data_IF_412656325316
#
_entry.id   IF_412656325316
#
_cell.length_a   1.000
_cell.length_b   1.000
_cell.length_c   1.000
_cell.angle_alpha   90.00
_cell.angle_beta   90.00
_cell.angle_gamma   90.00
#
_symmetry.space_group_name_H-M   'P 1'
#
loop_
_entity.id
_entity.type
_entity.pdbx_description
1 polymer ?
#
# COMPACT_ATOMS: atom_id res chain seq x y z
N UNK A 1 24.66 -1.70 -13.96
CA UNK A 1 25.77 -1.13 -13.13
C UNK A 1 26.56 -1.91 -13.41
N UNK A 2 27.47 -2.16 -13.99
CA UNK A 2 29.23 -2.94 -14.09
C UNK A 2 29.71 -1.64 -12.70
N UNK A 3 30.02 -2.21 -11.57
CA UNK A 3 30.80 -1.72 -10.46
C UNK A 3 32.40 -2.30 -11.61
N UNK A 4 33.03 -1.18 -11.48
CA UNK A 4 34.49 -1.28 -12.33
C UNK A 4 35.26 -1.84 -11.24
N UNK A 5 35.78 -3.22 -11.20
CA UNK A 5 36.89 -4.22 -10.24
C UNK A 5 37.88 -3.95 -11.42
N UNK A 6 38.64 -2.45 -11.36
CA UNK A 6 40.21 -2.71 -11.66
C UNK A 6 40.83 -2.27 -11.33
N UNK A 7 40.64 -1.53 -9.61
CA UNK A 7 42.00 -1.55 -8.56
C UNK A 7 42.18 -2.53 -7.99
N UNK A 8 41.67 -3.46 -7.93
CA UNK A 8 41.97 -4.39 -6.64
C UNK A 8 43.00 -5.93 -7.04
N UNK A 9 43.68 -5.48 -8.01
CA UNK A 9 44.77 -6.43 -8.24
C UNK A 9 45.75 -6.45 -7.77
N UNK A 10 46.30 -5.53 -7.13
CA UNK A 10 47.63 -5.04 -6.53
C UNK A 10 48.44 -5.86 -5.39
N UNK A 11 47.55 -6.51 -4.77
CA UNK A 11 48.15 -7.11 -3.22
C UNK A 11 47.76 -8.47 -2.59
N UNK A 12 47.29 -9.35 -3.61
CA UNK A 12 46.98 -10.89 -3.26
C UNK A 12 47.96 -11.09 -3.86
N UNK A 13 48.84 -11.90 -3.67
CA UNK A 13 50.02 -12.52 -4.02
C UNK A 13 49.66 -13.80 -3.70
N UNK A 14 48.59 -14.63 -3.54
CA UNK A 14 48.35 -16.57 -3.46
C UNK A 14 47.81 -16.90 -4.99
N UNK A 15 48.85 -17.73 -5.49
CA UNK A 15 48.65 -18.43 -6.65
C UNK A 15 47.57 -19.87 -5.60
N UNK A 16 46.51 -19.44 -5.66
CA UNK A 16 46.11 -21.19 -5.42
C UNK A 16 45.27 -21.33 -6.66
N UNK A 17 45.69 -22.35 -7.38
CA UNK A 17 44.70 -22.88 -8.15
C UNK A 17 43.52 -23.48 -7.13
N UNK A 18 42.46 -22.65 -7.98
CA UNK A 18 40.91 -23.14 -7.99
C UNK A 18 40.79 -24.32 -8.03
N UNK A 19 41.84 -25.31 -7.35
CA UNK A 19 40.44 -26.76 -7.55
C UNK A 19 39.23 -26.54 -7.27
N UNK A 20 38.32 -27.37 -8.31
CA UNK A 20 36.76 -26.82 -8.21
C UNK A 20 36.78 -28.44 -7.54
N UNK A 21 36.65 -28.15 -6.23
CA UNK A 21 35.66 -28.47 -5.04
C UNK A 21 34.92 -27.97 -4.66
N UNK A 22 33.53 -28.36 -4.89
CA UNK A 22 32.32 -27.66 -4.45
C UNK A 22 32.45 -26.96 -3.43
N UNK A 23 32.80 -25.77 -2.75
CA UNK A 23 32.45 -25.40 -1.26
C UNK A 23 31.48 -25.34 -1.25
N UNK A 24 30.43 -25.60 0.02
CA UNK A 24 29.24 -25.69 -0.22
C UNK A 24 28.92 -23.76 0.01
N UNK A 25 27.79 -23.46 -0.24
CA UNK A 25 27.17 -22.54 0.21
C UNK A 25 27.50 -22.34 1.52
N UNK A 26 27.15 -22.30 2.51
CA UNK A 26 28.15 -21.93 3.75
C UNK A 26 29.47 -21.66 3.88
N UNK A 27 30.22 -22.19 3.18
CA UNK A 27 31.76 -21.97 3.41
C UNK A 27 31.89 -20.54 2.58
N UNK A 28 31.18 -20.12 1.43
CA UNK A 28 30.94 -19.39 0.86
C UNK A 28 30.33 -17.51 1.44
N UNK A 29 29.31 -17.91 2.06
CA UNK A 29 28.63 -17.23 2.83
C UNK A 29 30.09 -16.37 3.87
N UNK A 30 30.24 -17.64 4.83
CA UNK A 30 31.34 -17.12 5.78
C UNK A 30 32.55 -16.84 5.33
N UNK A 31 33.41 -16.90 4.02
CA UNK A 31 34.28 -16.15 3.11
C UNK A 31 33.90 -14.46 3.24
N UNK A 32 32.73 -14.68 2.45
CA UNK A 32 32.14 -12.90 2.62
C UNK A 32 31.61 -12.25 3.28
N UNK A 33 31.11 -13.20 4.81
CA UNK A 33 31.26 -12.11 5.37
C UNK A 33 32.61 -11.75 6.52
N UNK A 34 33.31 -12.53 6.17
CA UNK A 34 34.97 -12.09 6.75
C UNK A 34 35.42 -11.53 5.80
N UNK A 35 35.09 -11.28 4.16
CA UNK A 35 35.86 -10.44 3.70
C UNK A 35 34.92 -8.88 3.88
N UNK A 36 33.68 -8.48 4.28
CA UNK A 36 33.07 -7.52 4.44
C UNK A 36 33.51 -6.94 5.88
N UNK A 37 33.70 -7.97 6.78
CA UNK A 37 34.13 -7.87 8.16
C UNK A 37 35.46 -6.77 8.23
N UNK A 38 36.42 -7.21 7.34
CA UNK A 38 38.05 -6.77 6.92
C UNK A 38 38.13 -5.60 6.19
N UNK A 39 36.84 -5.04 5.78
CA UNK A 39 37.48 -3.75 4.81
C UNK A 39 35.91 -3.07 4.97
N UNK A 40 34.76 -3.50 5.89
CA UNK A 40 34.30 -2.29 6.22
C UNK A 40 34.97 -1.02 7.27
N UNK A 41 34.54 -0.33 6.99
CA UNK A 41 34.93 1.18 8.10
C UNK A 41 34.08 1.40 8.88
N UNK A 42 34.05 2.32 9.74
CA UNK A 42 33.38 3.22 11.57
C UNK A 42 32.26 3.64 10.65
N UNK A 43 31.76 3.33 9.29
CA UNK A 43 30.72 4.32 8.40
C UNK A 43 29.57 3.14 9.01
N UNK A 44 28.16 3.73 9.14
CA UNK A 44 26.96 3.59 8.94
C UNK A 44 26.56 2.77 7.56
N UNK A 45 26.16 1.58 7.67
CA UNK A 45 25.47 1.41 5.85
C UNK A 45 24.20 0.48 6.79
N UNK A 46 23.39 1.03 5.97
CA UNK A 46 21.82 0.28 5.34
C UNK A 46 21.96 -0.67 4.27
N UNK A 47 21.32 -1.06 4.08
CA UNK A 47 21.26 -2.36 3.03
C UNK A 47 19.26 -2.50 3.40
N UNK A 48 19.03 -1.83 1.68
CA UNK A 48 17.63 -1.94 1.63
C UNK A 48 16.83 -3.07 0.69
N UNK A 49 16.00 -3.46 1.34
CA UNK A 49 15.27 -4.38 0.14
C UNK A 49 14.26 -3.83 0.25
N UNK A 50 13.84 -3.29 -1.10
CA UNK A 50 12.21 -3.26 -1.23
C UNK A 50 11.55 -4.04 -3.00
N UNK A 51 10.96 -3.72 -3.11
CA UNK A 51 10.23 -4.08 -4.50
C UNK A 51 10.09 -5.69 -4.59
N UNK A 52 9.75 -5.99 -3.02
CA UNK A 52 9.72 -7.45 -3.14
C UNK A 52 8.48 -7.84 -3.47
N UNK A 53 7.34 -7.30 -3.97
CA UNK A 53 6.08 -7.57 -3.92
C UNK A 53 5.75 -7.52 -5.82
N UNK A 54 6.80 -6.76 -6.50
CA UNK A 54 6.40 -6.95 -7.79
C UNK A 54 6.10 -7.99 -8.17
N UNK A 55 6.98 -9.49 -8.14
CA UNK A 55 6.64 -10.50 -8.57
C UNK A 55 5.58 -11.59 -8.17
N UNK A 56 4.66 -10.89 -6.43
CA UNK A 56 4.05 -11.60 -6.14
C UNK A 56 2.87 -11.90 -7.16
N UNK A 57 2.25 -11.39 -8.24
CA UNK A 57 1.37 -11.58 -8.94
C UNK A 57 1.32 -12.85 -10.10
N UNK A 58 2.41 -12.15 -10.41
CA UNK A 58 3.09 -13.64 -11.23
C UNK A 58 3.22 -14.95 -10.95
N UNK A 59 3.78 -14.97 -10.04
CA UNK A 59 4.09 -16.02 -9.24
C UNK A 59 2.83 -16.92 -8.64
N UNK A 60 1.91 -16.03 -8.28
CA UNK A 60 0.36 -16.45 -7.86
C UNK A 60 -0.15 -17.10 -8.68
N UNK A 61 -0.03 -16.94 -10.10
CA UNK A 61 -0.73 -17.12 -11.49
C UNK A 61 -0.16 -18.24 -12.06
N UNK A 62 1.14 -18.96 -11.60
CA UNK A 62 2.06 -19.93 -12.51
C UNK A 62 1.78 -21.38 -11.41
N UNK A 63 1.29 -21.26 -10.60
CA UNK A 63 1.02 -22.49 -9.51
C UNK A 63 2.32 -22.93 -9.18
N UNK A 64 3.35 -23.62 -9.71
CA UNK A 64 4.55 -23.91 -9.32
C UNK A 64 5.33 -23.32 -8.32
N UNK A 65 5.19 -21.73 -8.27
CA UNK A 65 5.99 -20.54 -7.63
C UNK A 65 5.39 -19.56 -6.61
N UNK A 66 3.98 -20.33 -6.22
CA UNK A 66 3.72 -20.35 -5.15
C UNK A 66 4.26 -20.99 -3.54
N UNK A 67 4.71 -22.19 -3.76
CA UNK A 67 4.99 -22.86 -3.07
C UNK A 67 6.80 -22.26 -2.61
N UNK A 68 7.59 -21.13 -3.28
CA UNK A 68 8.68 -20.83 -3.35
C UNK A 68 8.55 -19.46 -2.36
N UNK A 69 7.79 -18.70 -3.15
CA UNK A 69 7.50 -17.55 -2.45
C UNK A 69 7.75 -17.21 -1.24
N UNK A 70 7.10 -17.11 -0.37
CA UNK A 70 6.55 -16.91 1.17
C UNK A 70 7.54 -17.83 1.91
N UNK A 71 8.12 -19.02 1.80
CA UNK A 71 9.55 -19.82 1.92
C UNK A 71 10.70 -18.94 1.75
N UNK A 72 10.67 -18.21 0.57
CA UNK A 72 12.00 -17.48 -0.05
C UNK A 72 12.08 -15.87 0.92
N UNK A 73 10.96 -15.36 1.29
CA UNK A 73 10.82 -14.38 2.12
C UNK A 73 11.26 -14.91 3.45
N UNK A 74 10.61 -16.10 4.16
CA UNK A 74 10.95 -16.47 5.23
C UNK A 74 12.33 -16.40 5.34
N UNK A 75 12.62 -17.06 4.72
CA UNK A 75 14.33 -17.62 4.55
C UNK A 75 14.89 -16.03 4.44
N UNK A 76 14.52 -14.63 4.16
CA UNK A 76 15.30 -13.30 4.07
C UNK A 76 15.30 -12.80 5.00
N UNK A 77 13.93 -13.00 5.75
CA UNK A 77 13.56 -12.59 7.13
C UNK A 77 14.89 -13.33 7.97
N UNK A 78 15.14 -14.71 7.85
CA UNK A 78 16.06 -15.46 9.03
C UNK A 78 17.50 -14.52 8.57
N UNK A 79 17.69 -15.00 7.20
CA UNK A 79 19.18 -14.24 6.76
C UNK A 79 19.65 -13.06 7.07
N UNK A 80 18.64 -12.21 6.98
CA UNK A 80 18.91 -10.54 7.62
C UNK A 80 19.18 -10.37 9.35
N UNK A 81 18.16 -11.14 9.75
CA UNK A 81 18.52 -11.57 11.56
C UNK A 81 20.30 -11.90 11.90
N UNK A 82 20.39 -12.71 11.14
CA UNK A 82 21.90 -13.72 11.26
C UNK A 82 22.80 -12.69 10.76
N UNK A 83 22.69 -11.51 9.51
CA UNK A 83 23.77 -10.97 9.15
C UNK A 83 23.60 -9.84 9.99
N UNK A 84 22.58 -9.11 10.62
CA UNK A 84 22.40 -8.23 11.79
C UNK A 84 23.41 -8.77 12.91
N UNK A 85 23.23 -9.99 13.37
CA UNK A 85 23.66 -10.41 14.67
C UNK A 85 25.18 -10.44 14.48
N UNK A 86 26.28 -10.80 13.06
CA UNK A 86 27.51 -11.27 12.88
C UNK A 86 27.95 -9.75 13.05
N UNK A 87 27.18 -9.08 12.27
CA UNK A 87 28.15 -7.52 12.17
C UNK A 87 28.03 -6.83 13.14
N UNK A 88 26.98 -6.68 14.11
CA UNK A 88 26.84 -5.92 15.56
C UNK A 88 27.51 -6.84 16.54
N UNK A 89 28.04 -7.83 16.39
CA UNK A 89 28.92 -8.78 17.96
C UNK A 89 30.37 -8.66 17.19
N UNK A 90 30.59 -8.02 15.66
CA UNK A 90 31.67 -7.53 15.22
C UNK A 90 32.27 -6.38 15.19
N UNK A 91 31.10 -5.49 16.15
CA UNK A 91 30.78 -3.66 16.65
C UNK A 91 31.04 -3.22 14.62
N UNK A 92 30.40 -3.90 13.86
CA UNK A 92 30.14 -3.15 12.57
C UNK A 92 28.55 -2.65 13.02
N UNK A 93 28.26 -1.37 11.83
CA UNK A 93 27.08 -0.66 12.03
C UNK A 93 26.59 -0.67 10.78
N UNK A 94 25.94 -2.26 10.37
CA UNK A 94 25.19 -2.84 9.10
C UNK A 94 23.77 -3.02 9.80
N UNK A 95 23.04 -2.23 9.35
CA UNK A 95 21.50 -2.10 9.09
C UNK A 95 20.76 -2.95 8.10
N UNK A 96 20.41 -4.77 8.09
CA UNK A 96 19.50 -4.49 6.90
C UNK A 96 18.62 -4.14 6.94
N UNK A 97 17.39 -3.86 6.24
CA UNK A 97 15.86 -3.05 5.86
C UNK A 97 15.31 -3.85 5.31
N UNK A 98 14.18 -4.59 5.36
CA UNK A 98 13.28 -5.46 4.68
C UNK A 98 11.74 -4.15 4.35
N UNK A 99 11.24 -3.93 3.23
CA UNK A 99 9.98 -3.24 3.00
C UNK A 99 9.42 -4.68 2.14
N UNK A 100 8.15 -4.64 3.09
CA UNK A 100 7.27 -5.87 2.59
C UNK A 100 5.73 -5.22 3.09
N UNK A 101 5.11 -5.27 2.37
CA UNK A 101 3.45 -4.97 2.26
C UNK A 101 2.60 -6.13 3.34
N UNK A 102 2.14 -5.35 4.28
CA UNK A 102 1.36 -6.23 5.47
C UNK A 102 0.72 -7.26 5.10
N UNK A 103 -0.24 -7.13 3.93
CA UNK A 103 -0.81 -8.81 3.40
C UNK A 103 0.18 -9.87 3.10
N UNK A 104 1.67 -9.54 2.62
CA UNK A 104 2.56 -10.35 2.62
C UNK A 104 2.92 -11.06 3.58
N UNK A 105 3.23 -10.13 4.38
CA UNK A 105 3.79 -10.56 5.98
C UNK A 105 2.84 -11.21 6.45
N UNK A 106 1.83 -10.79 6.74
CA UNK A 106 0.45 -12.10 7.06
C UNK A 106 0.33 -13.40 6.81
N UNK A 107 0.53 -13.30 5.52
CA UNK A 107 0.41 -14.73 4.82
C UNK A 107 2.07 -15.60 5.71
N UNK A 108 3.03 -15.50 5.84
CA UNK A 108 4.13 -15.67 6.87
C UNK A 108 3.58 -16.59 7.48
N UNK A 109 4.08 -17.92 7.50
CA UNK A 109 3.86 -19.31 8.78
C UNK A 109 4.93 -19.05 9.01
N UNK A 110 5.29 -18.63 10.13
CA UNK A 110 6.66 -19.62 10.61
C UNK A 110 6.46 -19.36 12.31
N UNK A 111 7.62 -20.46 13.08
CA UNK A 111 7.29 -20.32 14.26
C UNK A 111 8.13 -19.44 15.11
N UNK A 112 9.11 -18.44 14.23
CA UNK A 112 9.84 -17.60 14.73
C UNK A 112 9.05 -15.83 14.57
N UNK A 113 7.87 -16.24 13.85
CA UNK A 113 7.52 -14.46 13.11
C UNK A 113 7.00 -13.85 14.72
N UNK A 114 6.65 -14.34 15.58
CA UNK A 114 6.73 -13.92 16.82
C UNK A 114 7.80 -13.27 17.31
N UNK A 115 8.93 -13.52 17.17
CA UNK A 115 10.26 -13.07 17.34
C UNK A 115 10.85 -11.41 16.41
N UNK A 116 10.20 -11.85 15.69
CA UNK A 116 10.44 -10.69 14.64
C UNK A 116 9.61 -9.70 14.95
N UNK A 117 8.55 -9.98 15.53
CA UNK A 117 7.84 -8.13 16.17
C UNK A 117 8.43 -7.26 16.47
N UNK A 118 9.60 -7.56 17.07
CA UNK A 118 10.63 -6.23 17.85
C UNK A 118 11.25 -5.73 17.30
N UNK A 119 11.30 -6.57 16.12
CA UNK A 119 11.80 -5.75 14.23
C UNK A 119 11.17 -5.09 14.13
N UNK A 120 9.83 -5.15 13.83
CA UNK A 120 8.96 -5.12 13.30
C UNK A 120 8.28 -3.61 13.14
N UNK A 121 8.15 -2.41 12.16
CA UNK A 121 7.64 -1.10 12.40
C UNK A 121 6.55 -1.16 11.21
N UNK A 122 5.35 -0.80 11.89
CA UNK A 122 4.33 -0.51 10.95
C UNK A 122 4.45 1.24 10.74
N UNK A 123 4.28 1.11 9.09
CA UNK A 123 4.20 2.74 8.41
C UNK A 123 2.64 2.88 8.70
N UNK A 124 2.14 3.02 9.21
CA UNK A 124 0.80 3.73 8.97
C UNK A 124 0.74 5.12 9.36
N UNK A 125 -0.23 5.57 8.62
CA UNK A 125 -0.61 7.33 8.21
C UNK A 125 -1.99 7.54 8.98
N UNK A 126 -1.95 8.13 9.61
CA UNK A 126 -3.23 8.91 10.69
C UNK A 126 -3.05 9.97 10.03
N UNK A 127 -4.47 10.71 10.02
CA UNK A 127 -4.78 12.37 9.62
C UNK A 127 -4.00 13.45 9.97
N UNK A 128 -3.31 13.39 11.60
CA UNK A 128 -2.40 14.51 11.79
C UNK A 128 -1.40 14.01 11.08
N UNK A 129 -0.57 13.14 11.30
CA UNK A 129 0.62 12.88 10.60
C UNK A 129 0.49 13.39 8.57
N UNK A 130 -0.71 12.78 8.46
CA UNK A 130 -1.33 13.35 7.00
C UNK A 130 -1.27 15.02 6.25
N UNK A 131 -1.63 15.49 7.54
CA UNK A 131 -1.31 17.24 7.95
C UNK A 131 0.14 17.86 7.93
N UNK A 132 0.51 17.09 8.98
CA UNK A 132 2.14 17.76 9.32
C UNK A 132 3.01 17.38 7.94
N UNK A 133 2.75 16.25 7.12
CA UNK A 133 3.35 16.37 6.03
C UNK A 133 3.09 17.04 4.97
N UNK A 134 1.59 17.86 4.89
CA UNK A 134 1.16 18.67 3.60
C UNK A 134 1.25 19.99 3.95
N UNK A 135 1.80 20.18 5.55
CA UNK A 135 2.60 21.56 6.04
C UNK A 135 3.75 21.62 5.71
N UNK A 136 4.18 20.22 6.21
CA UNK A 136 6.18 20.50 5.80
C UNK A 136 6.15 20.62 4.39
N UNK A 137 5.30 19.96 3.08
CA UNK A 137 5.65 20.23 2.08
C UNK A 137 5.57 21.95 1.13
N UNK A 138 4.26 22.03 1.97
CA UNK A 138 3.93 23.56 1.15
C UNK A 138 4.60 24.60 2.15
N UNK A 139 5.24 24.41 2.66
CA UNK A 139 6.65 25.37 3.88
C UNK A 139 7.46 25.25 3.10
N UNK A 140 8.56 24.49 2.75
CA UNK A 140 9.44 23.86 1.51
C UNK A 140 9.17 24.70 0.47
N UNK A 141 8.28 24.85 -0.35
CA UNK A 141 7.81 25.35 -1.47
C UNK A 141 7.86 26.75 -0.99
N UNK A 142 7.44 27.29 -0.09
CA UNK A 142 7.20 28.90 0.54
C UNK A 142 8.50 29.47 0.62
N UNK A 143 9.36 28.58 1.46
CA UNK A 143 10.74 29.03 2.12
C UNK A 143 10.57 29.47 3.67
N UNK A 144 9.19 29.02 4.15
CA UNK A 144 8.78 29.30 5.76
C UNK A 144 8.32 28.45 6.36
N UNK A 145 8.54 28.05 7.91
CA UNK A 145 7.72 27.02 7.93
C UNK A 145 5.98 27.74 8.56
N UNK A 146 5.48 26.62 8.55
CA UNK A 146 4.16 26.81 8.11
C UNK A 146 3.21 25.77 9.47
N UNK A 147 2.20 26.42 9.94
CA UNK A 147 1.57 25.37 10.57
C UNK A 147 0.68 25.02 9.42
N UNK A 148 -0.30 23.80 9.83
CA UNK A 148 -1.01 23.39 8.80
C UNK A 148 -2.13 24.31 8.47
N UNK A 149 -2.57 24.48 9.04
CA UNK A 149 -3.75 25.77 9.25
C UNK A 149 -3.67 27.05 8.64
N UNK A 150 -1.99 27.14 8.58
CA UNK A 150 -1.36 28.35 7.52
C UNK A 150 -1.05 27.73 5.85
N UNK A 151 -0.51 26.69 5.68
CA UNK A 151 -0.18 26.05 4.87
C UNK A 151 -1.48 26.32 4.12
N UNK A 152 -3.07 25.47 4.48
CA UNK A 152 -4.05 25.18 3.90
C UNK A 152 -4.30 26.18 3.69
N UNK A 153 -4.40 27.68 4.07
CA UNK A 153 -5.20 28.58 3.77
C UNK A 153 -4.41 29.29 2.64
N UNK A 154 -3.03 28.47 2.40
CA UNK A 154 -2.41 29.52 0.87
C UNK A 154 -2.96 28.76 0.04
N UNK A 155 -3.74 27.73 -0.27
CA UNK A 155 -4.20 27.08 -1.00
C UNK A 155 -5.58 26.47 -1.14
N UNK A 156 -6.08 26.42 -0.31
CA UNK A 156 -7.42 26.26 -0.54
C UNK A 156 -8.61 27.76 0.51
N UNK A 157 -9.62 27.65 -0.26
CA UNK A 157 -10.64 28.89 0.09
C UNK A 157 -10.67 29.17 1.42
N UNK A 158 -11.00 30.33 2.10
CA UNK A 158 -11.12 30.58 3.24
C UNK A 158 -12.15 29.60 4.12
N UNK A 159 -13.45 29.41 3.14
CA UNK A 159 -14.80 29.03 3.21
C UNK A 159 -14.36 27.88 3.83
N UNK A 160 -13.23 26.67 3.63
CA UNK A 160 -13.15 25.24 3.93
C UNK A 160 -14.53 24.46 4.17
N UNK A 161 -15.41 24.73 3.23
CA UNK A 161 -16.53 23.90 3.96
C UNK A 161 -17.25 23.24 2.15
N UNK A 162 -17.51 22.09 2.46
CA UNK A 162 -17.91 21.33 1.22
C UNK A 162 -19.37 20.64 1.63
N UNK A 163 -20.17 20.86 0.88
CA UNK A 163 -21.84 20.29 0.78
C UNK A 163 -22.16 18.91 0.15
N UNK A 164 -22.56 17.82 0.54
CA UNK A 164 -22.27 16.59 -0.31
C UNK A 164 -23.39 15.62 0.57
N UNK A 165 -23.51 14.87 -0.55
CA UNK A 165 -25.16 13.78 -0.89
C UNK A 165 -26.33 14.32 -1.27
N UNK A 166 -26.85 13.55 -1.58
CA UNK A 166 -28.15 13.27 -1.89
C UNK A 166 -28.85 14.68 -2.24
N UNK A 167 -28.90 15.03 -1.15
CA UNK A 167 -29.60 16.90 -1.20
C UNK A 167 -28.72 17.61 -0.64
N UNK A 168 -27.32 17.37 -0.50
CA UNK A 168 -26.26 18.12 0.05
C UNK A 168 -26.86 18.94 1.58
N UNK A 169 -27.22 17.89 2.03
CA UNK A 169 -27.08 18.14 3.72
C UNK A 169 -26.32 18.11 4.55
N UNK A 170 -25.30 16.95 3.96
CA UNK A 170 -23.96 16.41 4.62
C UNK A 170 -22.66 18.07 4.37
N UNK A 171 -22.32 18.34 5.54
CA UNK A 171 -21.46 19.42 5.50
C UNK A 171 -20.18 18.99 6.07
N UNK A 172 -18.95 19.13 5.53
CA UNK A 172 -17.83 18.93 6.33
C UNK A 172 -16.78 19.97 5.98
N UNK A 173 -15.23 19.78 6.46
CA UNK A 173 -14.41 20.61 5.63
C UNK A 173 -13.63 19.87 5.07
N UNK A 174 -12.73 20.35 3.99
CA UNK A 174 -12.31 20.09 2.89
C UNK A 174 -11.29 19.26 2.97
N UNK A 175 -10.41 18.77 4.32
CA UNK A 175 -9.35 18.09 4.67
C UNK A 175 -10.05 16.61 5.10
N UNK A 176 -11.01 16.72 6.23
CA UNK A 176 -12.37 15.59 5.72
C UNK A 176 -12.85 14.95 4.82
N UNK A 177 -12.90 15.88 3.79
CA UNK A 177 -13.48 15.37 2.37
C UNK A 177 -13.00 14.69 1.92
N UNK A 178 -11.64 15.32 1.43
CA UNK A 178 -10.48 14.31 1.01
C UNK A 178 -9.94 13.23 1.22
N UNK A 179 -9.96 12.94 3.10
CA UNK A 179 -9.60 12.19 3.47
C UNK A 179 -10.76 11.25 3.40
N UNK A 180 -11.80 11.09 3.39
CA UNK A 180 -12.93 10.16 2.82
C UNK A 180 -12.85 9.16 1.65
N UNK A 181 -12.46 10.13 0.85
CA UNK A 181 -12.12 9.22 -0.53
C UNK A 181 -10.38 9.29 -0.65
N UNK A 182 -9.81 9.10 0.02
CA UNK A 182 -8.71 8.60 0.17
C UNK A 182 -8.40 7.05 1.06
N UNK A 183 -7.02 6.54 0.93
CA UNK A 183 -6.83 5.55 2.28
C UNK A 183 -5.76 5.94 2.91
N UNK A 184 -5.49 7.52 3.21
CA UNK A 184 -5.12 8.12 4.69
C UNK A 184 -3.44 7.49 3.80
N UNK A 185 -3.20 7.37 2.80
CA UNK A 185 -2.07 7.45 2.43
C UNK A 185 -1.32 8.97 1.83
N UNK A 186 -0.03 8.98 1.82
CA UNK A 186 0.48 10.25 1.52
C UNK A 186 0.14 10.58 -0.03
N UNK A 187 0.68 9.56 -0.69
CA UNK A 187 0.60 9.52 -2.30
C UNK A 187 -0.94 9.85 -2.71
N UNK A 188 -2.04 9.09 -2.13
CA UNK A 188 -3.39 9.08 -2.52
C UNK A 188 -3.66 11.21 -2.13
N UNK A 189 -3.39 11.80 -0.62
CA UNK A 189 -3.42 13.13 -0.98
C UNK A 189 -2.86 14.10 -1.63
N UNK A 190 -1.70 13.96 -2.16
CA UNK A 190 -0.57 13.97 -3.11
C UNK A 190 -1.08 14.60 -4.29
N UNK A 191 -1.85 13.36 -4.67
CA UNK A 191 -2.68 13.38 -5.80
C UNK A 191 -3.59 13.70 -5.85
N UNK A 192 -4.29 14.04 -5.30
CA UNK A 192 -5.80 14.31 -4.94
C UNK A 192 -5.67 15.92 -5.05
N UNK A 193 -4.91 16.43 -4.39
CA UNK A 193 -4.42 18.01 -4.27
C UNK A 193 -3.47 18.30 -5.57
N UNK A 194 -2.94 17.68 -5.97
CA UNK A 194 -2.40 17.97 -7.40
C UNK A 194 -3.24 18.13 -8.22
N UNK A 195 -4.49 16.95 -8.53
CA UNK A 195 -5.63 17.19 -9.40
C UNK A 195 -6.12 18.62 -9.31
N UNK A 196 -6.42 19.02 -7.76
CA UNK A 196 -7.28 20.37 -7.79
C UNK A 196 -6.67 21.56 -8.02
N UNK A 197 -4.82 21.38 -7.58
CA UNK A 197 -4.14 22.22 -8.17
C UNK A 197 -4.09 22.59 -10.09
N UNK A 198 -3.95 21.44 -10.99
CA UNK A 198 -3.95 21.37 -12.10
C UNK A 198 -5.60 22.17 -12.57
N UNK A 199 -6.81 21.83 -12.01
CA UNK A 199 -8.05 22.28 -12.18
C UNK A 199 -8.33 23.73 -11.94
N UNK A 200 -7.38 24.41 -10.72
CA UNK A 200 -7.16 25.76 -10.31
C UNK A 200 -6.78 26.73 -11.27
N UNK A 201 -5.44 25.88 -11.77
CA UNK A 201 -4.67 26.60 -13.09
C UNK A 201 -5.34 26.72 -14.00
N UNK A 202 -6.05 25.68 -14.62
CA UNK A 202 -7.15 25.80 -15.37
C UNK A 202 -8.32 26.33 -15.53
N UNK A 203 -9.01 26.50 -14.41
CA UNK A 203 -10.11 27.69 -14.55
C UNK A 203 -9.85 28.74 -14.00
N UNK A 204 -8.29 29.39 -13.86
CA UNK A 204 -7.83 30.67 -13.59
C UNK A 204 -8.45 31.05 -12.13
N UNK A 205 -8.60 30.26 -11.06
CA UNK A 205 -8.84 30.59 -9.72
C UNK A 205 -7.10 30.37 -9.10
N UNK A 206 -7.88 31.58 -7.89
CA UNK A 206 -6.27 31.64 -7.47
C UNK A 206 -6.20 30.37 -5.56
N UNK A 207 -7.51 29.98 -5.43
CA UNK A 207 -7.70 29.21 -4.48
C UNK A 207 -8.27 27.99 -5.23
N UNK A 208 -8.19 26.57 -4.21
CA UNK A 208 -9.41 25.23 -4.27
C UNK A 208 -10.72 25.63 -3.52
N UNK A 209 -11.40 25.70 -4.15
CA UNK A 209 -12.83 25.84 -3.80
C UNK A 209 -13.66 24.76 -3.66
N UNK A 210 -14.78 24.53 -2.97
CA UNK A 210 -15.70 23.29 -3.30
C UNK A 210 -16.06 22.96 -4.64
N UNK A 211 -16.13 23.53 -5.14
CA UNK A 211 -16.26 23.25 -6.91
C UNK A 211 -15.22 22.66 -7.57
N UNK A 212 -13.95 23.27 -7.43
CA UNK A 212 -12.66 22.31 -7.89
C UNK A 212 -12.72 21.21 -7.39
N UNK A 213 -13.06 21.13 -5.80
CA UNK A 213 -12.70 19.91 -5.43
C UNK A 213 -13.79 18.39 -5.87
N UNK A 214 -15.16 19.10 -6.36
CA UNK A 214 -16.20 17.97 -6.79
C UNK A 214 -15.79 17.97 -8.04
N UNK A 215 -15.21 18.35 -9.62
CA UNK A 215 -14.78 18.28 -10.54
C UNK A 215 -13.56 17.36 -10.58
N UNK A 216 -12.68 17.22 -9.74
CA UNK A 216 -11.83 16.43 -9.51
C UNK A 216 -12.33 14.85 -8.93
N UNK A 217 -13.26 14.85 -8.20
CA UNK A 217 -13.47 13.72 -7.60
C UNK A 217 -13.53 12.31 -8.66
N UNK A 218 -14.24 12.82 -9.94
CA UNK A 218 -14.00 11.58 -10.55
C UNK A 218 -12.49 11.33 -11.46
N UNK A 219 -11.72 12.40 -11.70
CA UNK A 219 -10.48 12.30 -12.25
C UNK A 219 -9.81 11.16 -11.16
N UNK A 220 -9.60 11.73 -9.56
CA UNK A 220 -9.15 11.25 -8.33
C UNK A 220 -9.63 9.53 -8.26
N UNK A 221 -10.85 9.62 -8.65
CA UNK A 221 -11.60 8.21 -8.69
C UNK A 221 -11.04 7.29 -9.79
N UNK A 222 -11.05 7.82 -11.03
CA UNK A 222 -10.12 6.64 -11.83
C UNK A 222 -8.88 6.40 -11.63
N UNK A 223 -8.12 7.61 -11.19
CA UNK A 223 -7.00 6.97 -10.55
C UNK A 223 -6.99 5.77 -9.54
N UNK A 224 -8.00 6.25 -8.76
CA UNK A 224 -8.17 5.03 -7.70
C UNK A 224 -8.33 3.43 -7.99
N UNK A 225 -9.41 3.55 -8.86
CA UNK A 225 -9.68 2.61 -9.56
C UNK A 225 -8.69 1.73 -10.13
N UNK A 226 -7.24 2.78 -11.11
CA UNK A 226 -6.34 1.90 -11.51
C UNK A 226 -5.59 1.23 -10.35
N UNK A 227 -5.00 2.00 -9.29
CA UNK A 227 -4.32 1.50 -8.46
C UNK A 227 -4.62 0.09 -7.85
N UNK A 228 -5.88 0.09 -7.43
CA UNK A 228 -7.13 -0.72 -7.13
C UNK A 228 -6.93 -2.39 -7.56
N UNK A 229 -7.15 -1.98 -9.20
CA UNK A 229 -6.70 -2.76 -10.69
C UNK A 229 -5.46 -3.61 -10.40
N UNK A 230 -4.48 -2.92 -10.43
CA UNK A 230 -2.74 -3.24 -10.16
C UNK A 230 -2.32 -3.82 -8.79
N UNK A 231 -3.11 -3.28 -7.95
CA UNK A 231 -2.60 -4.34 -6.80
C UNK A 231 -4.24 -5.45 -6.38
N UNK A 232 -5.09 -5.48 -7.08
CA UNK A 232 -5.58 -6.95 -7.16
C UNK A 232 -6.02 -7.88 -8.20
N UNK A 233 -5.63 -7.38 -9.50
CA UNK A 233 -5.04 -8.18 -10.29
C UNK A 233 -5.02 -9.52 -10.62
N UNK A 234 -2.86 -9.60 -9.76
CA UNK A 234 -2.57 -11.12 -9.30
C UNK A 234 -3.68 -11.81 -8.40
N UNK A 235 -4.47 -11.31 -7.49
CA UNK A 235 -5.27 -11.79 -6.43
C UNK A 235 -6.67 -12.69 -7.57
N UNK A 236 -7.18 -11.11 -7.70
CA UNK A 236 -8.44 -11.17 -8.34
C UNK A 236 -8.73 -11.07 -9.93
N UNK A 237 -8.27 -11.77 -10.83
CA UNK A 237 -8.15 -11.72 -12.24
C UNK A 237 -9.43 -11.52 -12.85
N UNK A 238 -10.27 -11.57 -12.12
CA UNK A 238 -11.76 -11.25 -12.44
C UNK A 238 -12.02 -9.67 -11.83
N UNK A 239 -11.13 -8.87 -11.30
CA UNK A 239 -11.44 -7.86 -11.13
C UNK A 239 -12.25 -6.59 -11.94
N UNK A 240 -11.78 -6.78 -12.70
CA UNK A 240 -12.71 -5.74 -13.84
C UNK A 240 -13.88 -5.82 -13.87
N UNK A 241 -14.50 -7.26 -13.71
CA UNK A 241 -15.80 -8.44 -13.50
C UNK A 241 -16.69 -7.81 -12.52
N UNK A 242 -15.89 -7.77 -11.36
CA UNK A 242 -16.53 -7.62 -10.56
C UNK A 242 -16.67 -6.04 -9.92
N UNK A 243 -15.86 -4.96 -10.26
CA UNK A 243 -16.26 -4.22 -10.37
C UNK A 243 -17.40 -3.44 -11.21
N UNK A 244 -17.82 -4.19 -12.20
CA UNK A 244 -18.53 -3.71 -13.09
C UNK A 244 -19.68 -4.15 -12.70
N UNK A 245 -19.26 -5.70 -11.76
CA UNK A 245 -21.07 -5.83 -11.22
C UNK A 245 -21.63 -4.67 -10.13
N UNK A 246 -20.50 -4.48 -9.21
CA UNK A 246 -20.65 -3.61 -8.30
C UNK A 246 -21.31 -2.40 -9.14
N UNK A 247 -20.62 -1.74 -10.27
CA UNK A 247 -21.12 -0.75 -10.94
C UNK A 247 -22.34 -0.36 -11.12
N UNK A 248 -23.37 -1.77 -11.45
CA UNK A 248 -24.59 -2.62 -12.00
C UNK A 248 -25.77 -2.96 -11.22
N UNK A 249 -24.91 -2.86 -9.61
CA UNK A 249 -25.93 -3.27 -8.48
C UNK A 249 -26.50 -1.55 -7.92
N UNK A 250 -25.95 -0.14 -8.60
CA UNK A 250 -26.18 1.08 -8.52
C UNK A 250 -26.34 1.47 -7.15
N UNK A 251 -25.73 1.16 -6.13
CA UNK A 251 -26.25 1.00 -4.45
C UNK A 251 -24.77 1.31 -4.16
N UNK A 252 -24.63 2.33 -2.71
CA UNK A 252 -23.88 2.92 -2.28
C UNK A 252 -23.78 1.48 -0.90
N UNK A 253 -24.63 1.03 -0.70
CA UNK A 253 -24.73 0.18 0.76
C UNK A 253 -25.55 -1.29 -0.02
N UNK A 254 -25.12 -2.57 -0.15
CA UNK A 254 -25.60 -3.47 -0.33
C UNK A 254 -25.63 -4.98 0.48
N UNK A 255 -26.47 -5.39 0.72
CA UNK A 255 -26.35 -6.45 1.40
C UNK A 255 -25.95 -7.72 0.96
N UNK A 256 -24.93 -8.51 1.93
CA UNK A 256 -24.29 -9.94 1.78
C UNK A 256 -25.06 -10.86 0.68
N UNK A 257 -26.07 -10.86 1.11
CA UNK A 257 -27.41 -11.58 0.40
C UNK A 257 -27.44 -11.00 -1.15
N UNK A 258 -27.77 -9.79 -1.40
CA UNK A 258 -27.68 -9.28 -2.69
C UNK A 258 -26.40 -9.36 -3.35
N UNK A 259 -25.18 -9.28 -3.01
CA UNK A 259 -24.32 -9.24 -3.66
C UNK A 259 -23.73 -10.69 -4.09
N UNK A 260 -23.87 -11.34 -3.33
CA UNK A 260 -24.03 -12.89 -3.68
C UNK A 260 -25.37 -13.30 -4.35
N UNK A 261 -26.44 -13.20 -4.52
CA UNK A 261 -27.14 -13.18 -5.42
C UNK A 261 -26.88 -12.57 -6.96
N UNK A 262 -26.41 -11.77 -6.82
CA UNK A 262 -25.43 -11.03 -8.05
C UNK A 262 -24.26 -11.48 -8.87
N UNK A 263 -23.36 -12.00 -7.86
CA UNK A 263 -22.50 -12.45 -7.95
C UNK A 263 -22.89 -13.92 -8.67
N UNK A 264 -24.02 -14.48 -8.31
CA UNK A 264 -23.94 -15.72 -8.88
C UNK A 264 -24.87 -15.51 -10.06
N UNK A 265 -25.39 -15.20 -10.57
CA UNK A 265 -25.92 -14.70 -11.78
C UNK A 265 -24.71 -14.44 -12.58
N UNK A 266 -23.78 -13.43 -12.22
CA UNK A 266 -22.33 -13.42 -13.41
C UNK A 266 -21.68 -14.48 -13.21
N UNK A 267 -21.85 -15.62 -12.10
CA UNK A 267 -20.88 -17.04 -12.17
C UNK A 267 -21.76 -17.49 -13.37
N UNK A 268 -23.33 -18.14 -13.43
CA UNK A 268 -24.13 -18.74 -14.34
C UNK A 268 -23.29 -18.13 -15.40
N UNK A 269 -23.68 -16.99 -15.84
CA UNK A 269 -23.11 -16.42 -17.17
C UNK A 269 -21.80 -16.32 -17.75
N UNK A 270 -21.03 -17.12 -16.85
CA UNK A 270 -19.69 -17.45 -17.65
C UNK A 270 -18.91 -15.84 -17.41
N UNK A 271 -19.19 -14.81 -16.36
CA UNK A 271 -18.55 -13.32 -17.00
C UNK A 271 -17.45 -13.72 -15.83
N UNK A 272 -17.13 -14.80 -14.41
CA UNK A 272 -16.41 -14.62 -13.48
C UNK A 272 -16.02 -16.18 -13.26
N UNK A 273 -14.81 -16.19 -12.77
CA UNK A 273 -13.85 -17.36 -12.76
C UNK A 273 -13.71 -18.47 -11.11
N UNK A 274 -14.29 -17.26 -10.63
CA UNK A 274 -13.51 -17.25 -9.39
C UNK A 274 -15.21 -17.87 -8.53
N UNK A 275 -15.14 -19.09 -8.26
CA UNK A 275 -16.60 -19.98 -7.71
C UNK A 275 -16.30 -19.42 -6.31
N UNK A 276 -15.39 -18.72 -5.36
CA UNK A 276 -16.04 -18.05 -3.86
C UNK A 276 -15.83 -17.15 -3.63
N UNK A 277 -17.12 -16.81 -3.39
CA UNK A 277 -17.55 -15.35 -3.16
C UNK A 277 -17.10 -14.99 -2.04
N UNK A 278 -16.80 -15.34 -1.13
CA UNK A 278 -16.27 -15.50 0.51
C UNK A 278 -14.94 -14.74 0.50
N UNK A 279 -14.33 -15.51 -0.48
CA UNK A 279 -13.11 -15.65 -1.06
C UNK A 279 -12.52 -13.62 -1.55
N UNK A 280 -13.85 -13.79 -2.24
CA UNK A 280 -13.60 -12.08 -3.04
C UNK A 280 -14.08 -11.35 -2.17
N UNK A 281 -15.21 -11.21 -1.35
CA UNK A 281 -15.68 -10.31 -0.08
C UNK A 281 -14.43 -9.56 0.78
N UNK A 282 -14.00 -11.18 1.28
CA UNK A 282 -12.88 -10.94 1.91
C UNK A 282 -11.37 -10.02 1.28
N UNK A 283 -11.52 -10.17 -0.13
CA UNK A 283 -10.31 -9.61 0.08
C UNK A 283 -10.75 -8.25 -0.92
N UNK A 284 -11.84 -8.08 -1.21
CA UNK A 284 -12.53 -6.36 -1.54
C UNK A 284 -12.44 -5.84 -0.35
N UNK A 285 -12.77 -6.46 0.80
CA UNK A 285 -12.80 -5.23 2.32
C UNK A 285 -11.14 -5.39 2.80
N UNK A 286 -10.06 -6.18 3.11
CA UNK A 286 -9.11 -6.12 2.98
C UNK A 286 -8.25 -4.86 2.13
N UNK A 287 -8.43 -4.85 0.88
CA UNK A 287 -7.99 -3.64 0.11
C UNK A 287 -8.96 -2.19 0.11
N UNK A 288 -9.97 -2.65 0.83
CA UNK A 288 -10.43 -1.39 1.35
C UNK A 288 -11.76 -0.61 0.21
N UNK A 289 -11.79 -1.81 -0.93
CA UNK A 289 -12.35 -1.40 -2.04
C UNK A 289 -14.10 -1.37 -1.36
N UNK A 290 -14.41 -2.37 -0.62
CA UNK A 290 -15.76 -2.32 0.49
C UNK A 290 -15.31 -2.17 1.60
N UNK A 291 -16.21 -1.69 2.55
CA UNK A 291 -15.91 -2.00 3.81
C UNK A 291 -17.52 -2.52 4.69
N UNK A 292 -17.71 -2.42 6.38
CA UNK A 292 -18.52 -2.83 6.85
C UNK A 292 -19.45 -1.83 7.23
N UNK A 293 -20.87 -2.17 7.42
CA UNK A 293 -21.72 -1.14 7.80
C UNK A 293 -22.49 -1.56 9.04
N UNK A 294 -22.03 -1.21 10.56
CA UNK A 294 -23.48 -1.43 11.14
C UNK A 294 -24.62 -1.37 11.34
N UNK A 295 -25.57 -2.55 11.22
CA UNK A 295 -27.00 -2.61 11.26
C UNK A 295 -27.60 -1.81 12.17
N UNK A 296 -27.18 -1.13 13.24
CA UNK A 296 -28.37 -1.12 14.59
C UNK A 296 -27.67 0.56 15.19
N UNK A 297 -26.75 0.83 15.24
CA UNK A 297 -26.98 2.35 16.13
C UNK A 297 -26.39 3.37 15.36
N UNK A 298 -25.74 3.35 14.90
CA UNK A 298 -24.58 4.50 13.99
C UNK A 298 -24.92 4.55 12.78
N UNK A 299 -25.08 3.34 11.68
CA UNK A 299 -25.05 3.28 10.11
C UNK A 299 -23.05 3.88 10.08
N UNK A 300 -22.26 3.57 11.08
CA UNK A 300 -20.66 3.95 10.77
C UNK A 300 -20.61 2.90 9.66
N UNK A 301 -19.56 3.38 9.09
CA UNK A 301 -18.39 2.08 8.38
C UNK A 301 -17.09 1.94 8.50
N UNK A 302 -17.03 0.81 8.18
CA UNK A 302 -15.40 0.72 9.12
C UNK A 302 -14.99 0.16 7.77
N UNK A 303 -13.91 0.43 7.64
CA UNK A 303 -12.38 -0.11 6.33
C UNK A 303 -11.63 -0.57 7.23
N UNK A 304 -10.97 -1.67 6.52
CA UNK A 304 -9.31 -2.21 6.57
C UNK A 304 -8.60 -1.07 6.48
N UNK A 305 -8.44 -0.43 5.75
CA UNK A 305 -7.30 0.65 5.85
C UNK A 305 -7.28 1.82 7.48
N UNK A 306 -8.39 1.71 7.95
CA UNK A 306 -8.79 2.34 9.31
C UNK A 306 -8.29 1.81 10.32
N UNK A 307 -8.69 0.31 10.50
CA UNK A 307 -8.76 -0.82 11.51
C UNK A 307 -7.47 -1.96 11.10
N UNK A 308 -6.11 -2.02 10.95
CA UNK A 308 -5.98 -3.00 10.29
C UNK A 308 -5.61 -3.83 11.04
N UNK A 309 -6.34 -4.36 12.23
CA UNK A 309 -6.76 -5.93 12.93
C UNK A 309 -8.52 -6.36 12.48
N UNK A 310 -9.28 -5.69 12.11
CA UNK A 310 -10.29 -5.47 11.79
C UNK A 310 -10.31 -6.71 10.49
N UNK A 311 -11.45 -7.70 10.88
CA UNK A 311 -12.11 -8.85 9.36
C UNK A 311 -13.22 -8.37 9.16
N UNK A 312 -13.27 -8.91 8.06
CA UNK A 312 -14.65 -8.82 7.39
C UNK A 312 -15.82 -9.24 7.94
N UNK A 313 -17.20 -8.57 8.57
CA UNK A 313 -17.87 -9.31 8.98
C UNK A 313 -19.19 -9.54 7.73
N UNK A 314 -19.51 -11.26 7.51
CA UNK A 314 -20.13 -11.31 6.60
C UNK A 314 -21.74 -11.19 7.13
N UNK A 315 -22.25 -10.78 7.80
CA UNK A 315 -23.62 -10.43 8.16
C UNK A 315 -23.78 -8.41 8.68
N UNK A 316 -23.10 -7.78 8.28
CA UNK A 316 -23.39 -6.70 8.09
C UNK A 316 -23.73 -6.15 6.58
N UNK A 317 -23.75 -4.62 6.65
CA UNK A 317 -24.09 -4.97 5.28
C UNK A 317 -23.04 -4.17 4.23
N UNK A 318 -22.60 -4.26 3.28
CA UNK A 318 -21.05 -3.72 2.36
C UNK A 318 -21.41 -2.56 2.04
N UNK A 319 -20.61 -1.46 2.46
CA UNK A 319 -20.28 -0.73 2.08
C UNK A 319 -18.95 -0.01 1.06
N UNK A 320 -19.12 0.53 -0.22
CA UNK A 320 -18.32 1.01 -1.02
C UNK A 320 -17.25 2.26 -0.98
N UNK A 321 -16.39 2.13 -0.67
CA UNK A 321 -15.51 3.08 -0.47
C UNK A 321 -15.85 4.35 -1.43
N UNK A 322 -15.71 5.22 -0.28
CA UNK A 322 -16.51 6.80 -1.12
C UNK A 322 -15.60 7.38 -2.10
N UNK A 323 -14.30 7.18 -2.17
CA UNK A 323 -12.95 7.29 -3.67
C UNK A 323 -13.36 6.54 -4.96
N UNK A 324 -14.35 5.79 -4.65
CA UNK A 324 -14.72 4.98 -5.94
C UNK A 324 -16.22 5.39 -6.67
N UNK A 325 -16.87 6.13 -6.15
CA UNK A 325 -18.24 6.20 -6.12
C UNK A 325 -18.39 6.81 -7.82
N UNK A 326 -17.82 7.61 -7.72
CA UNK A 326 -17.79 8.45 -9.16
C UNK A 326 -17.84 7.79 -10.61
N UNK A 327 -16.29 6.57 -10.46
CA UNK A 327 -16.38 5.93 -11.50
C UNK A 327 -17.31 4.29 -11.77
N UNK A 328 -17.47 4.36 -10.22
CA UNK A 328 -18.23 2.88 -10.21
C UNK A 328 -19.86 3.99 -10.79
N UNK A 329 -20.22 4.84 -10.77
CA UNK A 329 -21.35 5.69 -11.11
C UNK A 329 -22.48 5.48 -10.41
N UNK A 330 -21.82 5.35 -8.80
CA UNK A 330 -22.98 5.10 -7.51
C UNK A 330 -23.17 6.55 -7.01
N UNK A 331 -24.54 6.94 -7.10
CA UNK A 331 -25.07 7.87 -6.82
C UNK A 331 -25.89 8.27 -5.97
#
# INVERSE_FOLDING_TARGET
FELGVKDVRGKIGVQNEFKTNSKSWIDRVDILEDIIRDNCDDSTYYIVFDELDEDYGDIKNSGELESNYIPLLTSLFKAVQSVRATFINSGLRVFPIVFLRDDIYSQIKDADKNKWSDFKYNLEWSAPEIKDLLAHRISQESGTSLSFKDAWRRIFSPDNIISYGKDKKKRTDYFTYISNCTYLRPRDFIKYIKCCCDEAIRTNKEYIDATIIKRVDRQFSNYMIGEIKDELYPILPDIDQILTLISNIRKLIITPKEFRQEYEKALNKQLLTINNVDFVLETLFNFSVIGNQHKTIEKRSFFKYQHTNMTFNRDENIVIHRGLLKVLQLY
#
